data_IF_816105733074
#
_entry.id   IF_816105733074
#
_cell.length_a   1.000
_cell.length_b   1.000
_cell.length_c   1.000
_cell.angle_alpha   90.00
_cell.angle_beta   90.00
_cell.angle_gamma   90.00
#
_symmetry.space_group_name_H-M   'P 1'
#
loop_
_entity.id
_entity.type
_entity.pdbx_description
1 polymer ?
#
# COMPACT_ATOMS: atom_id res chain seq x y z
N UNK A 1 1.02 -12.07 -6.94
CA UNK A 1 2.19 -10.86 -7.75
C UNK A 1 3.39 -10.56 -7.41
N UNK A 2 4.38 -10.44 -7.57
CA UNK A 2 5.97 -10.04 -7.01
C UNK A 2 5.92 -8.56 -7.35
N UNK A 3 6.46 -7.51 -6.33
CA UNK A 3 6.86 -6.29 -6.87
C UNK A 3 7.87 -5.90 -6.55
N UNK A 4 8.70 -4.97 -6.82
CA UNK A 4 9.77 -4.04 -6.14
C UNK A 4 9.54 -2.94 -5.94
N UNK A 5 9.93 -2.60 -4.40
CA UNK A 5 9.74 -1.02 -3.84
C UNK A 5 10.41 -0.02 -4.43
N UNK A 6 10.35 1.33 -5.29
CA UNK A 6 10.74 2.14 -6.03
C UNK A 6 10.66 3.16 -5.42
N UNK A 7 9.92 3.62 -4.49
CA UNK A 7 10.00 4.87 -4.27
C UNK A 7 9.00 4.40 -2.68
N UNK A 8 10.18 4.49 -1.80
CA UNK A 8 9.95 4.57 0.08
C UNK A 8 9.61 6.01 0.89
N UNK A 9 9.81 6.91 -0.34
CA UNK A 9 9.59 8.16 0.26
C UNK A 9 8.29 8.83 1.02
N UNK A 10 8.00 8.85 1.43
CA UNK A 10 6.42 9.36 2.42
C UNK A 10 6.88 10.88 3.32
N UNK A 11 5.96 11.51 3.02
CA UNK A 11 5.90 12.59 4.19
C UNK A 11 6.03 12.60 5.02
N UNK A 12 6.60 13.38 5.74
CA UNK A 12 6.93 13.61 7.23
C UNK A 12 5.58 13.48 8.06
N UNK A 13 4.54 14.04 8.01
CA UNK A 13 3.45 13.80 8.99
C UNK A 13 2.89 12.51 8.85
N UNK A 14 3.41 11.73 7.24
CA UNK A 14 2.31 10.52 7.41
C UNK A 14 3.48 9.54 8.16
N UNK A 15 5.07 9.80 8.10
CA UNK A 15 5.84 8.87 9.01
C UNK A 15 5.56 9.27 10.45
N UNK A 16 5.23 10.29 10.86
CA UNK A 16 4.97 10.48 12.15
C UNK A 16 3.47 10.01 12.77
N UNK A 17 3.08 10.17 11.74
CA UNK A 17 1.41 8.73 12.34
C UNK A 17 2.08 7.42 12.06
N UNK A 18 2.23 6.91 11.14
CA UNK A 18 2.44 5.36 10.80
C UNK A 18 3.81 4.99 12.04
N UNK A 19 4.64 6.14 12.76
CA UNK A 19 5.11 5.76 13.96
C UNK A 19 4.53 5.53 15.32
N UNK A 20 3.62 6.51 15.37
CA UNK A 20 2.29 6.29 16.18
C UNK A 20 1.60 4.83 16.29
N UNK A 21 1.06 4.21 15.63
CA UNK A 21 0.50 3.25 15.58
C UNK A 21 1.26 2.10 14.97
N UNK A 22 2.94 1.69 14.83
CA UNK A 22 3.24 0.68 14.57
C UNK A 22 3.84 0.13 13.55
N UNK A 23 2.91 1.19 12.09
CA UNK A 23 2.94 0.64 10.83
C UNK A 23 4.50 0.81 10.31
N UNK A 24 4.19 -0.26 9.78
CA UNK A 24 5.68 -0.45 8.78
C UNK A 24 5.34 -0.29 7.41
N UNK A 25 6.81 0.23 6.84
CA UNK A 25 6.30 0.65 5.17
C UNK A 25 7.47 0.09 4.54
N UNK A 26 7.16 0.07 3.19
CA UNK A 26 8.03 -0.38 2.09
C UNK A 26 9.75 -0.01 1.90
N UNK A 27 10.63 -0.65 1.88
CA UNK A 27 11.38 0.21 1.70
C UNK A 27 12.30 -0.10 0.07
N UNK A 28 13.03 0.69 -0.22
CA UNK A 28 13.36 0.73 -1.60
C UNK A 28 13.85 -0.27 -1.82
N UNK A 29 14.46 -0.63 -3.29
CA UNK A 29 14.86 -2.38 -4.04
C UNK A 29 14.29 -3.69 -2.83
N UNK A 30 13.90 -3.28 -1.87
CA UNK A 30 12.92 -4.35 -1.26
C UNK A 30 11.87 -5.05 -2.03
N UNK A 31 12.25 -6.33 -2.46
CA UNK A 31 11.11 -7.21 -2.60
C UNK A 31 9.84 -7.71 -2.05
N UNK A 32 8.29 -7.74 -2.75
CA UNK A 32 6.89 -7.89 -1.69
C UNK A 32 6.23 -8.50 -3.07
N UNK A 33 5.57 -9.44 -1.69
CA UNK A 33 4.26 -9.91 -2.42
C UNK A 33 2.99 -9.30 -2.58
N UNK A 34 2.24 -9.32 -3.10
CA UNK A 34 0.98 -8.70 -3.25
C UNK A 34 0.03 -9.24 -2.55
N UNK A 35 -0.86 -9.08 -1.30
CA UNK A 35 -1.45 -10.00 -0.50
C UNK A 35 -2.91 -9.68 -1.42
N UNK A 36 -3.46 -8.17 -1.63
CA UNK A 36 -4.49 -8.16 -1.83
C UNK A 36 -4.68 -6.31 -2.73
N UNK A 37 -5.17 -6.32 -3.54
CA UNK A 37 -5.54 -5.32 -4.26
C UNK A 37 -6.71 -4.20 -3.71
N UNK A 38 -6.83 -2.83 -3.31
CA UNK A 38 -7.87 -2.36 -2.91
C UNK A 38 -7.68 -0.93 -3.89
N UNK A 39 -9.52 -1.02 -4.19
CA UNK A 39 -9.80 0.19 -5.38
C UNK A 39 -10.34 1.27 -4.04
N UNK A 40 -9.96 2.45 -4.04
CA UNK A 40 -10.39 3.64 -3.05
C UNK A 40 -11.29 4.54 -4.10
N UNK A 41 -12.29 5.31 -3.52
CA UNK A 41 -13.25 6.03 -4.29
C UNK A 41 -12.87 7.24 -4.65
N UNK A 42 -11.33 7.53 -4.11
CA UNK A 42 -10.22 8.87 -5.11
C UNK A 42 -9.48 8.24 -6.29
N UNK A 43 -10.21 6.89 -6.99
CA UNK A 43 -9.76 6.49 -8.00
C UNK A 43 -8.14 5.86 -7.98
N UNK A 44 -7.80 5.86 -6.56
CA UNK A 44 -6.28 5.35 -6.43
C UNK A 44 -6.18 3.91 -6.06
N UNK A 45 -5.34 2.93 -6.47
CA UNK A 45 -5.20 1.63 -6.42
C UNK A 45 -4.18 1.81 -5.17
N UNK A 46 -4.38 0.44 -3.93
CA UNK A 46 -3.80 0.98 -2.68
C UNK A 46 -3.35 -0.90 -2.54
N UNK A 47 -2.32 -1.55 -2.43
CA UNK A 47 -1.82 -2.61 -2.08
C UNK A 47 -1.43 -3.48 -0.90
N UNK A 48 -1.97 -4.33 -0.03
CA UNK A 48 -1.38 -4.82 0.85
C UNK A 48 -0.48 -5.92 0.36
N UNK A 49 0.80 -6.06 1.42
CA UNK A 49 2.08 -7.02 1.15
C UNK A 49 1.87 -7.91 1.77
N UNK A 50 2.14 -9.18 1.51
CA UNK A 50 2.60 -10.26 2.56
C UNK A 50 3.87 -10.49 3.38
N UNK A 51 4.65 -9.80 3.58
CA UNK A 51 5.61 -9.16 4.36
C UNK A 51 5.62 -8.18 5.34
N UNK A 52 4.33 -7.64 5.46
CA UNK A 52 4.33 -5.95 5.78
C UNK A 52 3.22 -6.68 5.92
N UNK A 53 2.51 -6.42 7.63
CA UNK A 53 1.07 -6.69 8.40
C UNK A 53 1.10 -5.65 9.14
N UNK A 54 0.40 -4.81 8.83
CA UNK A 54 0.07 -3.66 9.96
C UNK A 54 -1.03 -3.63 10.17
N UNK A 55 -1.04 -2.66 12.18
CA UNK A 55 -2.28 -3.00 12.83
C UNK A 55 -3.43 -1.94 12.16
N UNK A 56 -4.75 -1.71 12.05
CA UNK A 56 -5.45 -0.84 11.33
C UNK A 56 -5.44 0.53 12.26
N UNK A 57 -5.48 1.18 11.53
CA UNK A 57 -4.80 2.44 12.09
C UNK A 57 -6.23 3.44 11.48
N UNK A 58 -6.60 4.65 12.49
CA UNK A 58 -7.99 5.22 12.45
C UNK A 58 -8.00 6.12 11.36
N UNK A 59 -8.58 6.63 10.48
CA UNK A 59 -8.83 7.65 8.97
C UNK A 59 -10.06 7.78 9.41
N UNK A 60 -10.79 9.16 8.93
CA UNK A 60 -11.40 9.88 8.94
C UNK A 60 -12.13 10.09 7.47
N UNK A 61 -13.39 8.98 7.77
CA UNK A 61 -13.84 8.85 6.39
C UNK A 61 -15.58 10.49 6.10
N UNK A 62 -15.13 10.87 5.21
CA UNK A 62 -16.37 11.63 5.08
C UNK A 62 -18.09 11.38 5.61
N UNK A 63 -18.42 10.57 4.79
CA UNK A 63 -19.40 9.88 5.95
C UNK A 63 -19.77 8.87 6.79
N UNK A 64 -18.64 8.10 7.40
CA UNK A 64 -18.65 7.36 8.34
C UNK A 64 -18.14 7.58 9.59
N UNK A 65 -17.61 8.93 9.61
CA UNK A 65 -16.37 9.19 11.00
C UNK A 65 -15.02 9.07 10.91
N UNK A 66 -15.14 7.95 12.01
CA UNK A 66 -13.16 7.40 12.04
C UNK A 66 -13.73 6.16 11.64
N UNK A 67 -13.11 5.59 10.98
CA UNK A 67 -13.14 3.71 10.22
C UNK A 67 -11.33 3.73 10.78
N UNK A 68 -11.43 2.57 10.98
CA UNK A 68 -9.99 1.71 11.16
C UNK A 68 -9.87 0.42 10.50
N UNK A 69 -8.46 0.49 9.89
CA UNK A 69 -8.28 -0.46 8.94
C UNK A 69 -6.76 -0.20 8.33
N UNK A 70 -6.19 -1.69 7.85
CA UNK A 70 -5.30 -1.56 7.16
C UNK A 70 -4.15 -0.68 6.87
N UNK A 71 -3.53 -0.17 6.53
CA UNK A 71 -2.77 1.12 5.73
C UNK A 71 -2.71 0.37 4.53
N UNK A 72 -3.12 1.03 3.05
CA UNK A 72 -2.47 0.42 1.86
C UNK A 72 -1.13 1.23 1.52
N UNK A 73 -0.39 0.54 0.73
CA UNK A 73 0.80 1.31 -0.20
C UNK A 73 -0.05 1.44 -1.55
N UNK A 74 0.43 3.03 -1.81
CA UNK A 74 -0.31 2.96 -3.27
C UNK A 74 0.79 2.50 -3.99
N UNK A 75 0.06 2.15 -5.57
CA UNK A 75 0.96 0.77 -6.16
C UNK A 75 1.80 1.50 -7.29
N UNK A 76 1.72 2.66 -7.50
CA UNK A 76 2.91 3.94 -8.06
C UNK A 76 4.00 3.41 -7.28
N UNK A 77 4.21 3.15 -6.22
CA UNK A 77 6.00 3.10 -5.44
C UNK A 77 6.09 1.73 -5.72
N UNK A 78 5.79 0.87 -6.92
CA UNK A 78 6.07 -0.27 -7.47
C UNK A 78 6.41 -0.38 -8.60
N UNK A 79 7.24 -1.27 -9.04
CA UNK A 79 7.20 -1.88 -10.02
C UNK A 79 7.83 -3.34 -10.69
N UNK A 80 7.18 -3.72 -11.03
CA UNK A 80 7.53 -5.08 -11.67
C UNK A 80 8.99 -5.68 -11.71
N UNK A 81 9.28 -7.10 -11.38
CA UNK A 81 10.62 -7.43 -11.59
C UNK A 81 11.27 -7.14 -12.33
N UNK A 82 10.69 -6.51 -13.65
CA UNK A 82 11.36 -5.87 -14.96
C UNK A 82 12.01 -4.68 -14.94
N UNK A 83 11.65 -3.38 -13.54
CA UNK A 83 11.49 -2.64 -13.60
C UNK A 83 10.69 -1.47 -13.74
N UNK A 84 9.65 -2.11 -15.03
CA UNK A 84 8.40 -1.64 -15.41
C UNK A 84 7.33 -1.08 -14.54
N UNK A 85 6.71 -0.28 -14.59
CA UNK A 85 5.60 0.38 -13.83
C UNK A 85 4.18 -0.96 -13.57
N UNK A 86 3.48 -0.95 -12.81
CA UNK A 86 2.60 -1.67 -12.52
C UNK A 86 1.49 -1.63 -13.37
N UNK A 87 0.92 -2.33 -13.95
CA UNK A 87 -0.51 -2.26 -14.87
C UNK A 87 -1.54 -2.79 -14.09
N UNK A 88 -2.72 -2.01 -14.68
CA UNK A 88 -3.90 -2.44 -13.53
C UNK A 88 -4.37 -4.12 -14.10
N UNK A 89 -3.88 -4.58 -15.01
CA UNK A 89 -4.24 -5.75 -15.87
C UNK A 89 -3.41 -6.80 -15.09
N UNK A 90 -2.55 -6.86 -14.19
CA UNK A 90 -1.88 -7.73 -13.57
C UNK A 90 -2.31 -7.44 -12.01
N UNK A 91 -2.94 -6.85 -11.77
CA UNK A 91 -3.47 -6.82 -10.59
C UNK A 91 -4.84 -7.68 -10.08
N UNK A 92 -5.73 -7.73 -11.46
CA UNK A 92 -6.89 -8.24 -11.58
C UNK A 92 -6.23 -10.31 -10.96
N UNK A 93 -5.70 -10.35 -10.91
CA UNK A 93 -5.65 -12.38 -10.75
C UNK A 93 -5.10 -12.21 -9.73
N UNK A 94 -4.63 -11.13 -8.86
CA UNK A 94 -4.77 -11.08 -7.43
C UNK A 94 -5.93 -11.37 -6.14
N UNK A 95 -7.14 -10.40 -6.72
CA UNK A 95 -8.16 -10.83 -6.09
C UNK A 95 -8.84 -12.08 -6.10
N UNK A 96 -8.33 -12.79 -6.92
CA UNK A 96 -9.56 -14.20 -7.18
C UNK A 96 -8.77 -15.29 -6.06
#
# INVERSE_FOLDING_TARGET
MEVICTNDNFAAPVLAFYAEFGVQTPKRDKMYTVRQVKRHTTGETGILLNEIKNPDVPVKHPVMGEVWFEPTFNINRFATLMGQPVRQEELEDVNV
#
